data_IF_661855302647
#
_entry.id   IF_661855302647
#
_cell.length_a   1.000
_cell.length_b   1.000
_cell.length_c   1.000
_cell.angle_alpha   90.00
_cell.angle_beta   90.00
_cell.angle_gamma   90.00
#
_symmetry.space_group_name_H-M   'P 1'
#
loop_
_entity.id
_entity.type
_entity.pdbx_description
1 polymer ?
#
# COMPACT_ATOMS: atom_id res chain seq x y z
N UNK A 1 53.14 -15.52 37.87
CA UNK A 1 52.18 -15.09 36.48
C UNK A 1 50.96 -14.51 38.20
N UNK A 2 51.14 -13.18 37.27
CA UNK A 2 49.83 -12.63 38.40
C UNK A 2 48.90 -12.31 37.52
N UNK A 3 47.52 -13.12 37.42
CA UNK A 3 46.33 -12.95 36.54
C UNK A 3 45.69 -11.69 37.28
N UNK A 4 45.71 -10.78 36.65
CA UNK A 4 44.87 -8.95 36.77
C UNK A 4 43.50 -9.39 36.62
N UNK A 5 42.66 -9.50 37.44
CA UNK A 5 41.21 -9.65 37.58
C UNK A 5 41.00 -8.28 36.83
N UNK A 6 39.90 -7.93 35.80
CA UNK A 6 39.11 -6.83 35.67
C UNK A 6 38.10 -6.79 35.72
N UNK A 7 37.65 -5.95 36.60
CA UNK A 7 36.60 -5.70 37.32
C UNK A 7 35.33 -4.65 36.35
N UNK A 8 34.54 -5.69 35.61
CA UNK A 8 34.17 -4.37 35.00
C UNK A 8 32.66 -3.99 35.73
N UNK A 9 32.33 -2.62 36.12
CA UNK A 9 31.76 -1.64 36.72
C UNK A 9 30.49 -1.62 35.82
N UNK A 10 29.39 -2.61 35.45
CA UNK A 10 28.51 -1.99 34.73
C UNK A 10 27.82 -1.02 35.86
N UNK A 11 27.59 0.24 35.37
CA UNK A 11 26.96 1.02 36.12
C UNK A 11 25.79 0.99 35.29
N UNK A 12 24.62 -0.03 36.28
CA UNK A 12 23.62 0.20 36.24
C UNK A 12 22.65 1.83 36.86
N UNK A 13 22.34 2.77 35.54
CA UNK A 13 21.59 3.57 35.36
C UNK A 13 20.39 2.97 36.17
N UNK A 14 20.19 3.54 37.72
CA UNK A 14 18.84 3.04 38.27
C UNK A 14 18.13 4.14 37.88
N UNK A 15 17.22 3.97 37.28
CA UNK A 15 15.70 4.89 36.53
C UNK A 15 15.03 4.49 37.94
N UNK A 16 14.92 6.10 38.85
CA UNK A 16 14.08 5.97 39.82
C UNK A 16 12.47 5.64 39.68
N UNK A 17 12.19 3.96 39.99
CA UNK A 17 10.75 4.20 39.35
C UNK A 17 10.12 4.35 40.51
N UNK A 18 8.49 5.02 40.29
CA UNK A 18 8.05 6.17 40.73
C UNK A 18 7.62 5.28 42.16
N UNK A 19 7.67 5.50 43.06
CA UNK A 19 7.39 5.34 44.71
C UNK A 19 5.95 5.55 45.17
N UNK A 20 5.08 5.90 44.48
CA UNK A 20 3.02 6.07 44.37
C UNK A 20 3.14 6.03 43.30
N UNK A 21 2.09 4.35 43.02
CA UNK A 21 1.56 4.42 41.94
C UNK A 21 -0.31 4.12 42.56
N UNK A 22 -0.78 4.80 41.71
CA UNK A 22 -1.85 4.66 41.34
C UNK A 22 -2.47 4.28 40.29
N UNK A 23 -4.08 3.21 40.49
CA UNK A 23 -4.70 2.56 39.05
C UNK A 23 -5.91 3.17 39.22
N UNK A 24 -5.99 2.75 37.39
CA UNK A 24 -6.77 3.32 36.19
C UNK A 24 -7.39 2.82 35.76
N UNK A 25 -8.68 2.69 35.58
CA UNK A 25 -9.48 1.62 35.04
C UNK A 25 -9.40 1.43 33.29
N UNK A 26 -9.19 2.85 33.34
CA UNK A 26 -9.22 3.41 31.62
C UNK A 26 -7.98 2.79 31.09
N UNK A 27 -8.39 2.41 29.33
CA UNK A 27 -7.09 2.34 28.87
C UNK A 27 -5.53 3.17 28.57
N UNK A 28 -4.18 3.18 28.20
CA UNK A 28 -3.78 4.28 28.38
C UNK A 28 -3.66 5.24 27.06
N UNK A 29 -3.77 6.73 27.41
CA UNK A 29 -3.75 7.37 26.24
C UNK A 29 -2.12 6.86 24.99
N UNK A 30 -2.37 5.91 24.04
CA UNK A 30 -1.19 5.85 23.60
C UNK A 30 -1.37 6.06 21.98
N UNK A 31 -0.05 6.48 21.45
CA UNK A 31 0.04 6.51 19.82
C UNK A 31 0.99 5.72 19.45
N UNK A 32 0.91 5.27 18.04
CA UNK A 32 -0.77 4.44 17.45
C UNK A 32 -1.50 3.67 18.81
N UNK A 33 -2.57 4.33 18.36
CA UNK A 33 -3.82 3.07 19.40
C UNK A 33 -3.63 1.79 18.92
N UNK A 34 -2.98 0.74 19.95
CA UNK A 34 -2.97 -0.80 19.42
C UNK A 34 -4.16 -1.67 20.13
N UNK A 35 -4.70 -0.68 20.69
CA UNK A 35 -5.57 -1.22 22.02
C UNK A 35 -6.41 -2.38 21.19
N UNK A 36 -6.61 -3.46 21.33
CA UNK A 36 -7.77 -4.49 20.72
C UNK A 36 -7.72 -4.78 19.35
N UNK A 37 -6.27 -4.23 18.45
CA UNK A 37 -5.89 -4.94 17.17
C UNK A 37 -6.13 -6.55 17.32
N UNK A 38 -6.09 -6.92 15.92
CA UNK A 38 -5.46 -8.33 15.54
C UNK A 38 -4.27 -8.34 14.98
N UNK A 39 -3.57 -9.37 15.26
CA UNK A 39 -2.08 -9.21 14.65
C UNK A 39 -1.55 -10.06 14.43
N UNK A 40 -0.54 -10.74 13.40
CA UNK A 40 -0.45 -11.73 12.29
C UNK A 40 0.84 -12.21 14.05
N UNK A 41 0.63 -13.69 14.39
CA UNK A 41 2.04 -14.54 14.53
C UNK A 41 3.33 -14.00 14.44
N UNK A 42 4.38 -13.52 14.95
CA UNK A 42 5.57 -13.11 14.51
C UNK A 42 5.62 -11.61 13.81
N UNK A 43 5.07 -11.07 14.22
CA UNK A 43 5.20 -9.52 13.49
C UNK A 43 6.22 -8.74 14.73
N UNK A 44 6.76 -7.92 13.75
CA UNK A 44 7.38 -7.42 14.75
C UNK A 44 6.79 -6.37 16.11
N UNK A 45 6.94 -6.20 17.00
CA UNK A 45 6.57 -5.46 18.29
C UNK A 45 6.15 -4.60 18.01
N UNK A 46 4.50 -4.22 18.20
CA UNK A 46 3.97 -2.81 18.67
C UNK A 46 4.69 -1.79 18.69
N UNK A 47 4.95 -1.03 18.53
CA UNK A 47 5.52 0.06 19.54
C UNK A 47 5.19 1.66 19.63
N UNK A 48 4.77 2.00 20.56
CA UNK A 48 3.24 3.07 21.03
C UNK A 48 4.05 4.13 21.47
N UNK A 49 3.63 5.67 21.83
CA UNK A 49 4.17 6.74 22.95
C UNK A 49 2.98 6.87 23.53
N UNK A 50 3.48 7.45 24.44
CA UNK A 50 2.25 8.43 25.70
C UNK A 50 1.70 9.22 24.71
N UNK A 51 0.44 9.79 24.07
CA UNK A 51 0.08 10.87 23.72
C UNK A 51 0.38 12.41 24.79
N UNK A 52 0.59 12.07 25.82
CA UNK A 52 0.76 13.13 26.75
C UNK A 52 2.13 13.52 27.26
N UNK A 53 2.98 12.81 25.90
CA UNK A 53 4.38 12.76 26.60
C UNK A 53 4.87 12.38 27.83
N UNK A 54 4.29 11.80 28.57
CA UNK A 54 5.12 11.25 30.06
C UNK A 54 5.67 10.18 29.29
N UNK A 55 6.75 9.75 30.25
CA UNK A 55 7.62 8.31 30.36
C UNK A 55 6.52 7.40 31.02
N UNK A 56 7.28 5.73 30.46
CA UNK A 56 5.92 5.03 30.60
C UNK A 56 7.08 3.47 30.40
N UNK A 57 6.54 2.51 31.34
CA UNK A 57 6.69 1.38 31.16
C UNK A 57 5.80 0.37 30.74
N UNK A 58 6.20 -0.13 29.66
CA UNK A 58 4.87 -1.84 29.26
C UNK A 58 5.48 -2.71 29.30
N UNK A 59 4.83 -3.71 29.53
CA UNK A 59 4.41 -5.31 30.29
C UNK A 59 3.72 -6.01 29.27
N UNK A 60 4.29 -7.02 28.72
CA UNK A 60 3.30 -7.55 27.96
C UNK A 60 3.31 -8.92 28.63
N UNK A 61 2.08 -9.79 28.11
CA UNK A 61 2.14 -11.13 28.71
C UNK A 61 0.82 -11.76 27.37
N UNK A 62 1.36 -13.16 27.22
CA UNK A 62 0.29 -13.79 26.18
C UNK A 62 -0.20 -14.71 27.38
N UNK A 63 -1.30 -15.17 26.84
CA UNK A 63 -2.55 -15.95 27.52
C UNK A 63 -3.31 -16.07 26.52
N UNK A 64 -3.37 -17.60 25.48
CA UNK A 64 -3.56 -18.13 24.40
C UNK A 64 -3.34 -17.15 23.55
N UNK A 65 -3.85 -16.83 22.17
CA UNK A 65 -4.49 -15.98 21.54
C UNK A 65 -3.85 -14.87 21.47
N UNK A 66 -3.92 -14.13 23.08
CA UNK A 66 -3.68 -13.11 23.09
C UNK A 66 -3.02 -12.39 24.29
N UNK A 67 -2.18 -11.25 23.40
CA UNK A 67 -1.40 -10.58 24.33
C UNK A 67 -1.74 -9.44 25.09
N UNK A 68 -1.85 -9.34 26.70
CA UNK A 68 -2.04 -8.16 27.76
C UNK A 68 -1.17 -7.37 27.74
N UNK A 69 -0.99 -5.91 27.16
CA UNK A 69 -0.02 -5.22 27.50
C UNK A 69 -0.84 -4.23 28.91
N UNK A 70 -0.08 -4.01 29.87
CA UNK A 70 -0.06 -3.42 30.93
C UNK A 70 0.90 -2.07 31.01
N UNK A 71 0.37 -0.79 30.80
CA UNK A 71 1.02 0.14 30.73
C UNK A 71 1.21 1.31 32.09
N UNK A 72 2.30 1.29 32.52
CA UNK A 72 2.62 2.24 33.86
C UNK A 72 3.36 3.69 33.14
N UNK A 73 2.69 5.22 33.15
CA UNK A 73 2.93 6.05 33.14
C UNK A 73 2.83 7.22 34.15
N UNK A 74 4.35 8.19 34.11
CA UNK A 74 4.38 9.14 34.96
C UNK A 74 4.99 10.47 34.42
N UNK A 75 4.78 11.61 34.79
CA UNK A 75 5.34 12.81 34.58
C UNK A 75 7.15 12.26 34.55
N UNK A 76 8.30 12.99 33.98
CA UNK A 76 9.54 12.71 34.37
C UNK A 76 9.91 13.48 35.48
N UNK A 77 10.89 12.94 36.36
CA UNK A 77 10.90 12.96 37.13
C UNK A 77 10.35 13.56 38.57
N UNK A 78 8.95 12.44 38.46
CA UNK A 78 7.98 12.61 39.64
C UNK A 78 7.61 11.42 40.16
N UNK A 79 7.33 11.17 41.63
CA UNK A 79 7.53 9.98 42.00
C UNK A 79 6.02 9.62 42.41
N UNK A 80 5.44 10.53 41.31
CA UNK A 80 3.39 9.27 41.48
C UNK A 80 3.69 8.97 39.63
N UNK A 81 2.97 7.93 39.62
CA UNK A 81 2.84 6.89 38.47
C UNK A 81 1.13 6.77 38.29
N UNK A 82 0.90 5.97 36.56
CA UNK A 82 -0.64 5.82 36.99
C UNK A 82 -0.81 4.46 36.23
N UNK A 83 -0.84 3.52 37.10
CA UNK A 83 -1.26 2.15 36.38
C UNK A 83 -2.49 2.08 35.32
N UNK A 84 -2.62 1.81 33.99
CA UNK A 84 -3.81 1.67 33.32
C UNK A 84 -4.41 0.02 33.31
N UNK A 85 -5.88 0.19 33.23
CA UNK A 85 -6.46 -0.89 32.91
C UNK A 85 -5.08 -1.93 31.54
N UNK A 86 -4.80 -3.05 31.58
CA UNK A 86 -4.45 -3.57 30.36
C UNK A 86 -5.22 -3.93 29.34
N UNK A 87 -4.90 -3.87 28.07
CA UNK A 87 -5.42 -4.04 27.09
C UNK A 87 -5.14 -5.00 26.22
N UNK A 88 -6.30 -5.78 25.66
CA UNK A 88 -5.64 -6.98 24.94
C UNK A 88 -5.13 -6.68 23.17
N UNK A 89 -4.22 -7.14 22.41
CA UNK A 89 -4.17 -8.01 20.91
C UNK A 89 -4.10 -9.07 20.57
N UNK A 90 -4.96 -9.30 19.65
CA UNK A 90 -5.52 -10.20 19.54
C UNK A 90 -4.70 -11.32 18.27
N UNK A 91 -3.78 -12.77 18.46
CA UNK A 91 -2.45 -13.19 17.60
C UNK A 91 -4.00 -13.68 16.61
N UNK A 92 -4.01 -13.22 15.31
CA UNK A 92 -4.52 -14.64 14.73
C UNK A 92 -3.80 -15.86 14.27
N UNK A 93 -4.36 -16.60 13.80
CA UNK A 93 -4.00 -18.62 13.45
C UNK A 93 -3.48 -18.25 11.95
N UNK A 94 -4.12 -17.10 11.41
CA UNK A 94 -4.19 -16.99 9.61
C UNK A 94 -2.47 -16.22 9.59
N UNK A 95 -1.99 -16.77 9.02
CA UNK A 95 -0.50 -16.78 8.24
C UNK A 95 -0.43 -15.13 7.79
N UNK A 96 0.63 -14.67 7.33
CA UNK A 96 0.22 -13.29 6.98
C UNK A 96 1.98 -13.18 5.94
N UNK A 97 1.91 -12.53 4.62
CA UNK A 97 3.65 -12.87 4.18
C UNK A 97 4.16 -12.60 4.73
N UNK A 98 5.63 -12.53 4.65
CA UNK A 98 6.48 -12.19 5.29
C UNK A 98 7.31 -10.87 5.36
N UNK A 99 6.84 -10.84 4.08
CA UNK A 99 7.47 -9.21 3.72
C UNK A 99 6.29 -8.24 3.00
N UNK A 100 6.25 -6.95 3.07
CA UNK A 100 5.60 -6.07 2.41
C UNK A 100 6.65 -4.81 1.26
N UNK A 101 6.76 -5.08 -0.09
CA UNK A 101 6.48 -4.48 -0.75
C UNK A 101 6.18 -2.73 -1.26
N UNK A 102 6.74 -1.62 -1.26
CA UNK A 102 6.26 -0.48 -1.30
C UNK A 102 7.25 0.60 -2.20
N UNK A 103 6.58 1.10 -2.60
CA UNK A 103 7.37 2.59 -3.03
C UNK A 103 7.78 3.57 -1.80
N UNK A 104 8.49 4.10 -1.87
CA UNK A 104 8.92 5.91 -1.25
C UNK A 104 9.17 6.62 -1.84
N UNK A 105 8.18 7.33 -1.68
CA UNK A 105 7.99 9.52 -2.41
C UNK A 105 7.94 9.98 -2.11
N UNK A 106 8.69 11.26 -2.25
CA UNK A 106 8.81 12.65 -1.31
C UNK A 106 7.10 13.06 -1.70
N UNK A 107 6.99 14.31 -1.04
CA UNK A 107 5.35 15.10 -1.58
C UNK A 107 5.76 15.61 -3.16
N UNK A 108 4.84 15.80 -3.88
CA UNK A 108 4.70 16.20 -5.23
C UNK A 108 4.89 17.45 -5.14
N UNK A 109 5.32 18.19 -4.15
CA UNK A 109 6.43 19.74 -4.65
C UNK A 109 7.79 19.30 -5.53
N UNK A 110 8.20 18.13 -4.58
CA UNK A 110 9.36 17.79 -5.11
C UNK A 110 10.11 17.37 -5.75
N UNK A 111 11.17 17.54 -6.66
CA UNK A 111 11.67 17.33 -7.78
C UNK A 111 12.18 15.28 -7.54
N UNK A 112 11.73 14.55 -6.93
CA UNK A 112 12.02 13.20 -6.43
C UNK A 112 13.42 13.18 -6.35
N UNK A 113 14.03 13.67 -5.40
CA UNK A 113 15.73 13.79 -5.45
C UNK A 113 16.16 12.35 -4.86
N UNK A 114 14.83 11.64 -3.92
CA UNK A 114 15.22 10.25 -3.24
C UNK A 114 14.51 9.48 -3.63
N UNK A 115 13.17 8.47 -4.35
CA UNK A 115 12.43 7.64 -4.67
C UNK A 115 13.01 6.32 -4.69
N UNK A 116 12.02 5.16 -4.44
CA UNK A 116 12.32 4.18 -4.71
C UNK A 116 11.75 2.92 -4.47
N UNK A 117 11.67 1.74 -4.93
CA UNK A 117 10.85 0.46 -4.13
C UNK A 117 11.77 -0.26 -3.24
N UNK A 118 10.85 -0.17 -2.19
CA UNK A 118 11.65 -1.01 -0.98
C UNK A 118 10.69 -2.17 -0.47
N UNK A 119 11.15 -2.70 0.60
CA UNK A 119 10.52 -4.26 1.20
C UNK A 119 10.71 -3.66 2.62
N UNK A 120 10.08 -4.29 3.36
CA UNK A 120 10.27 -4.36 4.50
C UNK A 120 9.92 -6.01 5.12
N UNK A 121 10.44 -6.26 6.25
CA UNK A 121 10.26 -7.63 6.33
C UNK A 121 8.76 -7.34 8.04
N UNK A 122 8.37 -8.14 7.95
CA UNK A 122 7.25 -8.07 8.71
C UNK A 122 8.01 -8.70 10.66
N UNK A 123 8.64 -9.52 10.27
CA UNK A 123 8.48 -10.29 11.61
C UNK A 123 10.15 -8.89 12.45
N UNK A 124 10.71 -7.89 11.74
CA UNK A 124 11.67 -7.17 12.29
C UNK A 124 11.12 -5.30 11.65
N UNK A 125 11.94 -4.41 11.99
CA UNK A 125 12.37 -3.23 11.56
C UNK A 125 12.77 -3.49 10.49
N UNK A 126 13.61 -3.93 9.79
CA UNK A 126 14.41 -4.04 8.51
C UNK A 126 13.41 -3.57 7.59
N UNK A 127 13.63 -2.94 6.58
CA UNK A 127 13.51 -2.07 5.27
C UNK A 127 14.91 -1.83 4.63
N UNK A 128 14.58 -2.61 2.96
CA UNK A 128 16.16 -2.97 2.30
C UNK A 128 15.56 -2.13 1.14
N UNK A 129 16.45 -1.53 -0.10
CA UNK A 129 15.55 -0.77 -1.22
C UNK A 129 15.57 -2.34 -2.19
N UNK A 130 14.77 -2.19 -3.06
CA UNK A 130 14.56 -3.26 -4.45
C UNK A 130 15.41 -2.20 -5.07
N UNK A 131 14.97 -1.64 -5.41
CA UNK A 131 15.20 -0.30 -7.18
C UNK A 131 15.13 1.01 -6.10
N UNK A 132 15.89 1.91 -6.52
CA UNK A 132 15.90 3.47 -6.05
C UNK A 132 16.17 4.15 -7.50
N UNK A 133 15.57 5.21 -7.39
CA UNK A 133 15.68 6.54 -8.76
C UNK A 133 17.68 6.45 -9.10
N UNK A 134 18.11 6.32 -8.02
CA UNK A 134 19.82 6.03 -8.68
C UNK A 134 20.65 4.91 -10.03
N UNK A 135 19.25 4.24 -10.02
CA UNK A 135 19.98 3.51 -11.27
C UNK A 135 19.60 3.67 -12.54
N UNK A 136 18.88 4.94 -12.76
CA UNK A 136 18.15 5.65 -14.28
C UNK A 136 18.45 7.33 -13.90
N UNK A 137 19.43 7.63 -13.41
CA UNK A 137 19.97 9.17 -13.60
C UNK A 137 18.67 10.19 -12.61
N UNK A 138 18.41 9.58 -11.78
CA UNK A 138 17.22 10.18 -10.65
C UNK A 138 16.21 9.97 -11.50
N UNK A 139 15.57 9.64 -12.45
CA UNK A 139 14.09 9.15 -13.01
C UNK A 139 13.25 8.71 -12.18
N UNK A 140 11.86 8.41 -12.70
CA UNK A 140 11.32 8.46 -11.54
C UNK A 140 11.45 6.87 -11.72
N UNK A 141 11.25 6.12 -10.42
CA UNK A 141 10.80 4.62 -10.27
C UNK A 141 9.49 4.27 -9.35
N UNK A 142 8.76 3.23 -10.20
CA UNK A 142 7.21 3.52 -10.00
C UNK A 142 6.55 2.09 -10.68
N UNK A 143 5.16 2.24 -10.02
CA UNK A 143 4.45 1.04 -11.46
C UNK A 143 5.06 -0.60 -10.97
N UNK A 144 5.27 -0.85 -9.91
CA UNK A 144 5.45 -2.02 -9.46
C UNK A 144 4.34 -3.31 -9.27
N UNK A 145 4.69 -4.53 -9.68
CA UNK A 145 3.67 -5.56 -9.37
C UNK A 145 3.93 -6.64 -9.29
N UNK A 146 4.50 -7.75 -8.39
CA UNK A 146 4.66 -8.45 -8.14
C UNK A 146 3.68 -9.91 -8.80
N UNK A 147 4.27 -11.05 -9.28
CA UNK A 147 3.49 -12.23 -10.23
C UNK A 147 3.28 -12.38 -9.04
N UNK A 148 2.10 -12.76 -8.34
CA UNK A 148 1.81 -14.11 -7.75
C UNK A 148 2.43 -13.97 -6.47
N UNK A 149 2.43 -12.35 -6.29
CA UNK A 149 3.45 -12.06 -4.88
C UNK A 149 5.11 -12.63 -4.57
N UNK A 150 5.70 -13.28 -5.68
CA UNK A 150 6.46 -13.90 -5.66
C UNK A 150 7.82 -12.41 -5.74
N UNK A 151 8.68 -12.57 -5.13
CA UNK A 151 9.59 -11.82 -4.84
C UNK A 151 10.55 -11.86 -6.34
N UNK A 152 11.00 -13.16 -6.71
CA UNK A 152 11.59 -13.42 -7.90
C UNK A 152 11.14 -13.16 -9.28
N UNK A 153 9.82 -12.92 -9.26
CA UNK A 153 8.94 -12.77 -10.15
C UNK A 153 8.32 -11.45 -10.28
N UNK A 154 8.31 -10.50 -10.85
CA UNK A 154 8.19 -8.82 -10.55
C UNK A 154 8.45 -7.87 -11.87
N UNK A 155 7.79 -6.49 -11.81
CA UNK A 155 8.09 -5.25 -13.05
C UNK A 155 7.86 -4.35 -11.75
N UNK A 156 8.80 -3.45 -12.63
CA UNK A 156 8.25 -2.02 -11.98
C UNK A 156 9.01 -1.01 -13.22
N UNK A 157 8.59 0.18 -13.72
CA UNK A 157 8.45 1.25 -14.59
C UNK A 157 9.44 2.16 -13.90
N UNK A 158 10.65 2.56 -15.12
CA UNK A 158 11.07 3.56 -14.67
C UNK A 158 11.77 3.97 -15.44
N UNK A 159 11.36 5.90 -15.58
CA UNK A 159 11.23 6.84 -16.72
C UNK A 159 12.47 7.26 -16.90
N UNK A 160 12.46 8.41 -17.47
CA UNK A 160 13.82 8.93 -17.89
C UNK A 160 14.28 9.06 -19.28
N UNK A 161 15.42 9.14 -19.68
CA UNK A 161 16.06 9.12 -20.86
C UNK A 161 16.58 7.35 -20.71
N UNK A 162 16.09 6.56 -21.92
CA UNK A 162 16.11 5.44 -21.93
C UNK A 162 15.53 4.39 -21.35
N UNK A 163 14.41 5.56 -20.53
CA UNK A 163 13.33 4.69 -20.06
C UNK A 163 12.69 3.39 -20.03
N UNK A 164 11.61 2.51 -19.72
CA UNK A 164 11.00 1.77 -19.99
C UNK A 164 10.20 0.67 -18.41
N UNK A 165 9.93 -0.41 -19.02
CA UNK A 165 9.50 -1.62 -18.00
C UNK A 165 10.51 -2.47 -17.62
N UNK A 166 10.85 -2.49 -16.42
CA UNK A 166 11.73 -3.31 -15.60
C UNK A 166 11.35 -5.05 -15.45
N UNK A 167 11.45 -5.52 -16.40
CA UNK A 167 10.83 -7.50 -16.09
C UNK A 167 12.03 -7.82 -15.34
N UNK A 168 11.80 -8.68 -13.89
CA UNK A 168 12.71 -9.61 -13.23
C UNK A 168 12.32 -10.83 -13.16
N UNK A 169 12.87 -11.76 -13.57
CA UNK A 169 12.67 -13.82 -13.54
C UNK A 169 13.61 -14.03 -13.33
N UNK A 170 13.79 -14.52 -12.12
CA UNK A 170 14.49 -15.07 -10.91
C UNK A 170 16.24 -14.24 -11.31
N UNK A 171 17.36 -14.82 -11.80
CA UNK A 171 18.48 -14.25 -12.15
C UNK A 171 18.31 -13.23 -13.10
N UNK A 172 17.26 -13.17 -14.62
CA UNK A 172 17.09 -12.55 -15.62
C UNK A 172 16.41 -11.40 -15.13
N UNK A 173 16.63 -10.09 -15.79
CA UNK A 173 16.61 -8.76 -15.70
C UNK A 173 16.78 -8.18 -17.46
N UNK A 174 15.58 -7.94 -17.88
CA UNK A 174 15.08 -6.74 -19.12
C UNK A 174 14.88 -5.70 -19.26
N UNK A 175 14.73 -4.71 -19.33
CA UNK A 175 13.91 -3.44 -20.00
C UNK A 175 13.61 -3.54 -21.58
N UNK A 176 12.07 -3.42 -20.99
CA UNK A 176 11.69 -3.47 -22.21
C UNK A 176 10.79 -1.78 -22.04
N UNK A 177 10.83 -1.11 -23.11
CA UNK A 177 10.39 -0.05 -23.82
C UNK A 177 8.95 -0.17 -24.54
N UNK A 178 7.88 -0.06 -23.85
CA UNK A 178 6.54 -0.52 -24.24
C UNK A 178 6.19 0.37 -25.57
N UNK A 179 6.67 2.09 -25.62
CA UNK A 179 6.44 2.75 -26.52
C UNK A 179 7.14 2.34 -27.84
N UNK A 180 8.31 1.70 -27.67
CA UNK A 180 8.30 1.02 -29.33
C UNK A 180 8.03 -0.54 -29.65
N UNK A 181 7.27 -0.89 -29.05
CA UNK A 181 6.64 -2.20 -29.65
C UNK A 181 4.93 -2.25 -29.52
N UNK A 182 4.60 -3.45 -30.67
CA UNK A 182 2.82 -3.25 -30.59
C UNK A 182 2.26 -1.77 -30.53
N UNK A 183 1.47 -1.44 -29.84
CA UNK A 183 0.33 -0.29 -29.91
C UNK A 183 0.99 1.08 -29.64
N UNK A 184 2.90 1.57 -29.27
CA UNK A 184 3.33 2.15 -28.74
C UNK A 184 3.22 2.68 -27.57
N UNK A 185 2.45 2.88 -27.27
CA UNK A 185 1.95 3.11 -25.44
C UNK A 185 2.44 2.63 -24.62
N UNK A 186 2.50 3.68 -23.45
CA UNK A 186 3.39 3.44 -22.42
C UNK A 186 2.35 2.56 -21.37
N UNK A 187 3.03 1.74 -20.05
CA UNK A 187 2.68 0.97 -19.75
C UNK A 187 2.61 1.38 -18.36
N UNK A 188 1.63 1.77 -17.56
CA UNK A 188 1.51 2.11 -16.01
C UNK A 188 0.75 0.85 -15.40
N UNK A 189 0.17 1.33 -13.83
CA UNK A 189 -0.58 0.43 -13.66
C UNK A 189 -0.73 -0.97 -13.96
N UNK A 190 0.82 -2.00 -14.07
CA UNK A 190 0.02 -2.98 -14.43
C UNK A 190 -0.56 -4.01 -13.49
N UNK A 191 -1.02 -5.14 -14.05
CA UNK A 191 -1.64 -6.62 -13.30
C UNK A 191 -1.15 -7.37 -13.58
N UNK A 192 -0.25 -8.41 -13.15
CA UNK A 192 -0.46 -9.63 -13.65
C UNK A 192 -1.65 -11.11 -14.18
N UNK A 193 -1.85 -11.30 -14.99
CA UNK A 193 -2.50 -12.36 -15.59
C UNK A 193 -2.12 -13.73 -14.60
N UNK A 194 -3.23 -14.53 -13.79
CA UNK A 194 -2.67 -15.49 -13.12
C UNK A 194 -2.19 -16.39 -13.64
N UNK A 195 -2.20 -16.60 -14.89
CA UNK A 195 -1.09 -17.45 -15.67
C UNK A 195 0.16 -17.20 -15.73
N UNK A 196 0.50 -15.58 -15.59
CA UNK A 196 2.20 -15.41 -15.73
C UNK A 196 2.33 -15.37 -16.89
N UNK A 197 1.22 -15.63 -18.10
CA UNK A 197 1.87 -14.77 -19.50
C UNK A 197 1.26 -13.43 -20.12
N UNK A 198 0.67 -12.85 -19.72
CA UNK A 198 -0.22 -11.59 -20.19
C UNK A 198 0.01 -10.94 -18.89
N UNK A 199 0.07 -9.55 -19.26
CA UNK A 199 -0.03 -7.91 -18.47
C UNK A 199 -0.74 -7.70 -18.78
N UNK A 200 -1.83 -6.46 -18.13
CA UNK A 200 -2.77 -5.63 -18.25
C UNK A 200 -2.29 -4.33 -17.69
N UNK A 201 -2.13 -3.15 -18.46
CA UNK A 201 -1.66 -2.08 -17.97
C UNK A 201 -2.56 -0.80 -18.43
N UNK A 202 -2.74 -0.09 -17.57
CA UNK A 202 -3.17 1.10 -18.48
C UNK A 202 -2.05 1.94 -19.05
N UNK A 203 -2.40 3.07 -20.21
CA UNK A 203 -1.59 3.60 -20.57
C UNK A 203 -2.20 5.21 -20.72
N UNK A 204 -1.52 5.83 -19.62
CA UNK A 204 -2.26 7.00 -19.21
C UNK A 204 -1.37 8.40 -19.47
N UNK A 205 -1.90 9.24 -19.78
CA UNK A 205 -1.18 10.69 -20.10
C UNK A 205 -2.15 11.64 -18.68
N UNK A 206 -1.07 11.90 -18.21
CA UNK A 206 -1.73 12.16 -16.56
C UNK A 206 -1.38 13.74 -16.34
N UNK A 207 -1.97 14.64 -16.02
CA UNK A 207 -1.91 16.28 -15.34
C UNK A 207 -1.77 15.91 -13.92
N UNK A 208 -1.00 16.81 -13.48
CA UNK A 208 -1.02 17.68 -12.19
C UNK A 208 -1.14 18.61 -11.97
N UNK A 209 -1.75 19.20 -11.23
CA UNK A 209 -2.14 20.53 -10.75
C UNK A 209 -1.47 20.86 -9.24
N UNK A 210 -1.13 21.92 -8.83
CA UNK A 210 -0.73 22.38 -7.81
C UNK A 210 -1.54 23.42 -7.12
N UNK A 211 -2.51 23.64 -6.64
CA UNK A 211 -3.08 24.71 -5.25
C UNK A 211 -2.08 24.91 -3.98
N UNK A 212 -2.34 26.60 -4.30
CA UNK A 212 -1.65 27.00 -2.71
C UNK A 212 -3.07 27.63 -1.93
N UNK A 213 -3.29 27.36 -1.43
CA UNK A 213 -4.07 27.53 -0.19
C UNK A 213 -5.61 26.81 -0.51
N UNK A 214 -5.53 25.49 -1.23
CA UNK A 214 -6.86 24.38 -1.19
C UNK A 214 -6.74 23.80 -0.24
N UNK A 215 -7.80 22.95 0.82
CA UNK A 215 -7.96 21.87 1.22
C UNK A 215 -7.40 20.64 0.71
N UNK A 216 -7.19 20.72 -0.94
CA UNK A 216 -6.54 20.10 -1.87
C UNK A 216 -5.45 20.23 -2.65
N UNK A 217 -3.73 20.45 -1.95
CA UNK A 217 -3.07 20.82 -2.44
C UNK A 217 -2.28 20.55 -4.18
N UNK A 218 -2.88 18.94 -4.02
CA UNK A 218 -2.17 18.56 -5.60
C UNK A 218 -3.41 17.88 -5.67
N UNK A 219 -3.65 17.70 -6.79
CA UNK A 219 -4.37 17.07 -7.95
C UNK A 219 -3.99 16.23 -9.70
N UNK A 220 -4.60 15.16 -9.12
CA UNK A 220 -3.93 14.34 -10.68
C UNK A 220 -4.90 13.76 -11.22
N UNK A 221 -5.20 13.95 -12.69
CA UNK A 221 -6.31 13.53 -13.18
C UNK A 221 -5.43 12.78 -14.72
N UNK A 222 -6.27 11.98 -15.61
CA UNK A 222 -6.05 11.56 -16.71
C UNK A 222 -6.59 12.37 -17.48
N UNK A 223 -5.53 12.73 -18.50
CA UNK A 223 -6.05 13.20 -19.94
C UNK A 223 -6.54 12.21 -20.88
N UNK A 224 -6.18 11.03 -20.69
CA UNK A 224 -6.29 10.46 -21.92
C UNK A 224 -5.66 9.06 -20.79
N UNK A 225 -6.66 7.81 -21.23
CA UNK A 225 -5.99 6.50 -20.43
C UNK A 225 -6.52 5.58 -21.23
N UNK A 226 -6.14 4.14 -21.30
CA UNK A 226 -6.72 3.50 -21.96
C UNK A 226 -5.83 2.22 -21.56
N UNK A 227 -6.07 0.42 -22.07
CA UNK A 227 -5.99 -0.22 -21.18
C UNK A 227 -5.40 -1.38 -22.26
N UNK A 228 -4.09 -1.40 -22.60
CA UNK A 228 -3.18 -2.46 -23.40
C UNK A 228 -2.74 -3.62 -22.50
N UNK A 229 -2.98 -4.76 -23.74
CA UNK A 229 -1.80 -5.67 -22.90
C UNK A 229 -0.85 -6.21 -23.58
N UNK A 230 -0.21 -6.95 -22.73
CA UNK A 230 1.04 -7.51 -23.35
C UNK A 230 1.28 -9.13 -23.29
N UNK A 231 2.19 -9.82 -24.25
CA UNK A 231 2.42 -11.09 -23.87
C UNK A 231 3.92 -11.13 -23.63
N UNK A 232 3.98 -11.88 -22.50
CA UNK A 232 5.49 -11.71 -21.73
C UNK A 232 6.57 -12.62 -22.81
N UNK A 233 5.91 -13.33 -23.13
CA UNK A 233 6.17 -14.52 -24.94
C UNK A 233 7.22 -13.84 -25.52
N UNK A 234 6.76 -12.95 -26.14
CA UNK A 234 6.97 -11.94 -27.13
C UNK A 234 7.00 -10.76 -27.33
N UNK A 235 6.80 -10.05 -25.91
CA UNK A 235 6.87 -8.50 -25.40
C UNK A 235 6.57 -7.62 -26.58
N UNK A 236 5.35 -8.43 -27.32
CA UNK A 236 3.80 -7.80 -28.36
C UNK A 236 3.17 -7.25 -27.23
N UNK A 237 2.65 -6.08 -27.82
CA UNK A 237 1.58 -5.37 -27.17
C UNK A 237 0.40 -4.60 -27.81
N UNK A 238 -0.96 -5.08 -27.43
CA UNK A 238 -2.11 -4.75 -28.10
C UNK A 238 -3.40 -3.99 -27.49
N UNK A 239 -4.98 -3.15 -27.95
CA UNK A 239 -5.48 -2.71 -27.35
C UNK A 239 -6.05 -4.11 -27.39
N UNK A 240 -7.48 -3.53 -26.33
CA UNK A 240 -8.39 -4.62 -26.17
C UNK A 240 -9.49 -3.99 -26.79
N UNK A 241 -10.15 -5.09 -28.10
CA UNK A 241 -11.33 -4.94 -28.57
C UNK A 241 -12.38 -4.35 -27.82
N UNK A 242 -13.04 -2.78 -27.96
CA UNK A 242 -14.56 -2.67 -27.29
C UNK A 242 -13.96 -2.22 -26.15
N UNK A 243 -12.49 -1.80 -25.83
CA UNK A 243 -12.06 -0.60 -24.82
C UNK A 243 -10.95 0.47 -25.55
N UNK A 244 -10.60 1.19 -25.51
CA UNK A 244 -9.64 2.22 -25.89
C UNK A 244 -10.26 2.88 -27.23
N UNK A 245 -11.71 2.87 -26.51
CA UNK A 245 -12.29 3.80 -27.55
C UNK A 245 -11.96 5.34 -27.45
N UNK A 246 -12.68 6.24 -28.36
CA UNK A 246 -12.76 7.84 -27.80
C UNK A 246 -13.51 8.13 -27.09
N UNK A 247 -13.11 9.19 -25.86
CA UNK A 247 -14.14 9.36 -25.47
C UNK A 247 -14.36 8.64 -24.04
N UNK A 248 -13.52 7.71 -23.49
CA UNK A 248 -13.42 6.94 -22.85
C UNK A 248 -11.92 7.17 -21.98
N UNK A 249 -11.70 7.18 -20.69
CA UNK A 249 -11.18 6.76 -19.84
C UNK A 249 -10.67 5.34 -18.79
N UNK A 250 -10.05 4.54 -19.31
CA UNK A 250 -9.64 3.10 -18.65
C UNK A 250 -8.32 3.43 -17.93
N UNK A 251 -8.66 2.74 -16.20
CA UNK A 251 -7.64 2.86 -15.90
C UNK A 251 -7.26 1.59 -14.51
N UNK A 252 -6.12 1.16 -13.97
CA UNK A 252 -6.26 0.27 -12.72
C UNK A 252 -6.96 -0.95 -13.71
N UNK A 253 -6.22 -1.66 -14.20
CA UNK A 253 -6.42 -3.03 -14.42
C UNK A 253 -6.45 -4.05 -13.61
N UNK A 254 -7.30 -4.43 -13.33
CA UNK A 254 -6.96 -6.13 -11.76
C UNK A 254 -7.90 -7.57 -12.38
N UNK A 255 -7.56 -8.51 -12.12
CA UNK A 255 -7.59 -9.46 -12.89
C UNK A 255 -8.35 -10.02 -11.55
N UNK A 256 -9.38 -11.10 -12.19
CA UNK A 256 -9.64 -12.21 -11.37
C UNK A 256 -8.98 -13.53 -10.73
N UNK A 257 -9.12 -14.15 -9.61
CA UNK A 257 -8.09 -15.23 -9.50
C UNK A 257 -7.92 -16.26 -10.08
N UNK A 258 -8.76 -16.73 -10.93
CA UNK A 258 -8.82 -17.46 -12.26
C UNK A 258 -8.58 -17.26 -13.26
N UNK A 259 -7.76 -15.85 -13.49
CA UNK A 259 -8.01 -14.94 -14.77
C UNK A 259 -8.78 -15.06 -15.98
N UNK A 260 -10.23 -15.50 -15.46
CA UNK A 260 -11.24 -15.17 -16.39
C UNK A 260 -11.66 -13.81 -16.84
N UNK A 261 -11.43 -12.90 -15.97
CA UNK A 261 -12.03 -11.71 -15.61
C UNK A 261 -11.26 -10.53 -15.35
N UNK A 262 -11.02 -9.77 -16.53
CA UNK A 262 -10.45 -8.05 -15.92
C UNK A 262 -11.55 -7.36 -15.44
N UNK A 263 -11.34 -6.38 -14.22
CA UNK A 263 -12.03 -5.63 -13.95
C UNK A 263 -10.90 -4.54 -13.47
N UNK A 264 -11.90 -3.30 -13.88
CA UNK A 264 -10.75 -1.63 -14.44
C UNK A 264 -11.81 -0.81 -13.72
N UNK A 265 -10.95 0.26 -13.56
CA UNK A 265 -11.70 1.49 -13.94
C UNK A 265 -12.07 2.13 -15.41
N UNK A 266 -13.37 3.00 -15.05
CA UNK A 266 -13.72 3.80 -16.67
C UNK A 266 -14.68 4.97 -15.97
N UNK A 267 -14.62 6.11 -17.23
CA UNK A 267 -15.45 6.66 -17.04
C UNK A 267 -15.46 7.21 -18.73
N UNK A 268 -16.71 8.30 -18.67
CA UNK A 268 -17.01 8.95 -20.04
C UNK A 268 -15.92 10.45 -20.05
N UNK A 269 -15.27 10.21 -21.18
CA UNK A 269 -14.71 11.74 -21.47
C UNK A 269 -13.49 11.84 -22.69
N UNK A 270 -13.08 12.45 -22.97
CA UNK A 270 -11.86 12.77 -24.13
C UNK A 270 -10.60 13.53 -23.90
N UNK A 271 -10.91 14.88 -22.86
CA UNK A 271 -9.97 15.30 -22.56
C UNK A 271 -10.55 15.96 -21.44
N UNK A 272 -9.95 16.31 -20.20
CA UNK A 272 -10.44 16.97 -18.70
C UNK A 272 -10.08 17.94 -18.27
N UNK A 273 -10.46 19.25 -18.65
CA UNK A 273 -10.12 20.47 -18.32
C UNK A 273 -10.39 20.57 -16.84
N UNK A 274 -9.41 21.23 -16.01
CA UNK A 274 -9.81 21.58 -14.58
C UNK A 274 -10.44 22.27 -14.19
N UNK A 275 -11.79 22.46 -14.79
CA UNK A 275 -12.89 23.21 -14.24
C UNK A 275 -13.89 21.86 -14.37
N UNK A 276 -14.13 20.55 -15.39
CA UNK A 276 -14.86 19.95 -15.21
C UNK A 276 -14.57 18.65 -14.64
N UNK A 277 -12.98 18.25 -14.18
CA UNK A 277 -12.63 17.15 -13.09
C UNK A 277 -13.51 16.87 -12.33
N UNK A 278 -14.38 17.57 -11.32
CA UNK A 278 -15.13 17.25 -10.49
C UNK A 278 -16.72 16.14 -10.70
N UNK A 279 -16.91 16.61 -12.53
CA UNK A 279 -17.85 16.20 -12.86
C UNK A 279 -17.49 14.29 -13.24
N UNK A 280 -15.99 13.94 -13.32
CA UNK A 280 -15.48 12.81 -13.90
C UNK A 280 -15.49 11.79 -12.81
N UNK A 281 -16.55 10.96 -12.86
CA UNK A 281 -16.93 9.79 -12.13
C UNK A 281 -16.59 8.05 -12.82
N UNK A 282 -15.61 7.77 -12.37
CA UNK A 282 -15.18 6.43 -12.63
C UNK A 282 -16.07 5.65 -12.23
N UNK A 283 -16.41 4.37 -13.55
CA UNK A 283 -17.23 3.16 -12.55
C UNK A 283 -16.47 2.10 -12.65
N UNK A 284 -17.18 1.06 -11.76
CA UNK A 284 -16.05 -0.08 -11.89
C UNK A 284 -16.47 -0.82 -12.92
N UNK A 285 -15.97 -1.76 -13.98
CA UNK A 285 -16.19 -2.23 -14.97
C UNK A 285 -15.34 -3.78 -15.22
N UNK A 286 -16.12 -4.49 -16.32
CA UNK A 286 -15.24 -5.60 -15.96
C UNK A 286 -15.21 -6.42 -17.86
N UNK A 287 -14.62 -7.27 -17.91
CA UNK A 287 -14.29 -8.13 -19.10
C UNK A 287 -14.18 -9.74 -19.14
N UNK A 288 -14.81 -10.07 -19.66
CA UNK A 288 -14.44 -11.64 -20.00
C UNK A 288 -13.31 -11.99 -20.59
N UNK A 289 -12.30 -12.75 -20.08
CA UNK A 289 -10.99 -13.19 -21.20
C UNK A 289 -11.21 -14.93 -21.45
N UNK A 290 -11.04 -15.21 -22.06
CA UNK A 290 -10.90 -16.75 -22.15
C UNK A 290 -10.12 -16.69 -23.47
N UNK A 291 -9.51 -18.00 -23.37
CA UNK A 291 -8.29 -18.62 -24.69
C UNK A 291 -7.40 -17.77 -25.17
N UNK A 292 -6.91 -17.05 -24.36
CA UNK A 292 -5.98 -15.43 -25.21
C UNK A 292 -7.01 -14.42 -25.57
N UNK A 293 -8.56 -14.09 -25.41
CA UNK A 293 -9.32 -13.63 -26.43
C UNK A 293 -10.23 -13.03 -25.18
N UNK A 294 -10.18 -10.99 -25.09
CA UNK A 294 -11.46 -10.90 -24.38
C UNK A 294 -13.01 -11.03 -25.66
N UNK A 295 -13.85 -10.65 -24.78
CA UNK A 295 -15.67 -10.76 -24.95
C UNK A 295 -15.64 -9.26 -25.36
N UNK A 296 -16.53 -9.49 -25.90
CA UNK A 296 -16.82 -7.67 -26.80
C UNK A 296 -17.88 -7.29 -25.51
N UNK A 297 -18.65 -7.93 -24.72
CA UNK A 297 -19.22 -7.55 -23.60
C UNK A 297 -18.74 -6.83 -22.42
N UNK A 298 -18.74 -5.68 -22.06
CA UNK A 298 -17.84 -4.21 -20.83
C UNK A 298 -19.14 -4.68 -20.20
N UNK A 299 -18.99 -5.42 -18.54
CA UNK A 299 -20.39 -5.36 -17.92
C UNK A 299 -19.83 -4.27 -16.75
N UNK A 300 -20.57 -3.49 -16.71
CA UNK A 300 -20.68 -2.36 -15.19
C UNK A 300 -20.71 -3.25 -14.13
N UNK A 301 -19.93 -3.12 -12.82
CA UNK A 301 -20.07 -3.57 -11.60
C UNK A 301 -20.58 -3.00 -10.77
N UNK A 302 -20.05 -1.80 -10.41
CA UNK A 302 -20.36 -0.77 -9.83
C UNK A 302 -20.41 0.51 -10.56
N UNK A 303 -21.53 1.57 -10.35
CA UNK A 303 -21.46 2.82 -10.75
C UNK A 303 -22.16 3.80 -10.05
N UNK A 304 -21.52 5.24 -9.76
CA UNK A 304 -22.23 5.66 -8.96
C UNK A 304 -22.12 7.15 -9.60
N UNK A 305 -23.27 8.45 -10.31
CA UNK A 305 -23.01 9.35 -10.60
C UNK A 305 -23.14 10.44 -8.98
N UNK A 306 -22.49 10.71 -8.25
CA UNK A 306 -21.63 11.37 -7.43
C UNK A 306 -20.15 11.02 -6.52
N UNK A 307 -19.75 9.64 -7.60
CA UNK A 307 -18.67 9.44 -6.61
C UNK A 307 -17.76 8.43 -7.98
N UNK A 308 -16.49 8.24 -7.63
CA UNK A 308 -15.45 7.60 -8.47
C UNK A 308 -15.13 6.16 -7.60
N UNK A 309 -15.07 5.19 -8.65
CA UNK A 309 -14.22 4.23 -7.88
C UNK A 309 -12.73 4.42 -8.49
N UNK A 310 -11.66 3.68 -7.38
CA UNK A 310 -10.14 3.29 -7.65
C UNK A 310 -9.61 2.14 -7.32
N UNK A 311 -8.57 1.39 -8.31
CA UNK A 311 -7.68 0.51 -7.44
C UNK A 311 -9.12 -0.84 -7.04
N UNK A 312 -9.58 -1.83 -8.16
CA UNK A 312 -9.84 -2.61 -7.34
C UNK A 312 -8.92 -3.69 -7.36
N UNK A 313 -9.24 -4.37 -6.29
CA UNK A 313 -8.91 -5.64 -5.71
C UNK A 313 -9.56 -6.89 -5.40
N UNK A 314 -9.33 -7.86 -6.02
CA UNK A 314 -10.53 -9.06 -6.02
C UNK A 314 -9.71 -10.00 -4.93
N UNK A 315 -10.46 -10.67 -3.91
CA UNK A 315 -10.17 -12.10 -3.32
C UNK A 315 -11.62 -12.50 -3.03
N UNK A 316 -11.20 -13.74 -4.02
CA UNK A 316 -12.41 -14.61 -3.99
C UNK A 316 -13.97 -13.92 -4.73
N UNK A 317 -14.83 -14.12 -3.77
CA UNK A 317 -16.04 -12.90 -3.96
C UNK A 317 -16.23 -11.68 -3.59
N UNK A 318 -14.99 -11.44 -2.64
CA UNK A 318 -14.74 -10.00 -2.08
C UNK A 318 -14.28 -9.57 -3.79
N UNK A 319 -14.65 -7.71 -3.49
CA UNK A 319 -13.81 -6.85 -4.62
C UNK A 319 -13.29 -5.23 -3.37
N UNK A 320 -12.39 -5.50 -3.04
CA UNK A 320 -12.09 -3.85 -2.68
C UNK A 320 -12.23 -2.98 -3.04
N UNK A 321 -12.09 -2.04 -2.77
CA UNK A 321 -11.86 -0.77 -4.01
C UNK A 321 -11.93 0.59 -3.15
N UNK A 322 -11.28 1.69 -3.25
CA UNK A 322 -11.37 3.07 -3.52
C UNK A 322 -12.41 4.00 -3.54
N UNK A 323 -13.39 4.36 -2.87
CA UNK A 323 -14.34 5.45 -3.29
C UNK A 323 -13.86 6.59 -3.10
N UNK A 324 -13.92 7.60 -4.03
CA UNK A 324 -13.80 8.98 -4.15
C UNK A 324 -14.80 10.08 -4.56
N UNK A 325 -15.14 11.08 -4.15
CA UNK A 325 -16.27 12.47 -4.66
C UNK A 325 -16.23 12.40 -6.24
N UNK A 326 -15.31 11.96 -6.93
CA UNK A 326 -14.94 12.59 -8.50
C UNK A 326 -13.45 11.80 -8.18
N UNK A 327 -13.03 11.76 -10.09
CA UNK A 327 -11.49 11.75 -10.47
C UNK A 327 -11.01 10.32 -9.79
N UNK A 328 -9.30 10.08 -9.74
CA UNK A 328 -9.30 8.47 -10.19
C UNK A 328 -7.90 8.64 -8.90
N UNK A 329 -7.24 9.71 -8.76
CA UNK A 329 -6.45 9.54 -7.77
C UNK A 329 -6.64 9.90 -6.25
N UNK A 330 -7.26 8.94 -5.88
CA UNK A 330 -7.90 8.87 -3.92
C UNK A 330 -7.22 9.26 -3.33
N UNK A 331 -5.70 9.27 -3.71
CA UNK A 331 -4.59 9.71 -2.58
C UNK A 331 -4.75 10.71 -2.02
N UNK A 332 -5.00 11.65 -2.93
CA UNK A 332 -4.87 13.10 -2.65
C UNK A 332 -6.51 13.61 -2.37
N UNK A 333 -7.37 13.00 -2.05
CA UNK A 333 -8.97 12.84 -1.99
C UNK A 333 -8.91 12.72 -0.77
N UNK A 334 -8.98 13.59 0.39
CA UNK A 334 -9.83 13.50 1.89
C UNK A 334 -10.91 12.56 2.06
N UNK A 335 -11.86 13.11 1.53
CA UNK A 335 -13.39 12.01 1.39
C UNK A 335 -13.00 10.02 1.17
N UNK A 336 -11.20 9.97 0.27
CA UNK A 336 -11.80 9.01 0.09
C UNK A 336 -11.05 7.66 0.69
N UNK A 337 -12.04 6.68 0.57
CA UNK A 337 -12.39 5.54 1.58
C UNK A 337 -12.44 3.64 0.87
N UNK A 338 -12.46 3.48 1.66
CA UNK A 338 -12.17 1.92 1.35
C UNK A 338 -13.99 1.57 1.39
N UNK A 339 -14.27 0.51 0.17
CA UNK A 339 -15.53 0.03 -0.01
C UNK A 339 -15.32 -1.11 -0.20
N UNK A 340 -15.90 -2.10 0.41
CA UNK A 340 -16.05 -3.59 0.15
C UNK A 340 -17.20 -4.18 -0.53
N UNK A 341 -16.83 -4.78 -1.90
CA UNK A 341 -18.30 -5.41 -2.25
C UNK A 341 -18.50 -6.97 -2.94
N UNK A 342 -19.84 -7.40 -2.35
CA UNK A 342 -19.32 -8.86 -2.71
C UNK A 342 -19.86 -9.02 -4.01
N UNK A 343 -19.09 -10.00 -5.08
CA UNK A 343 -19.16 -10.10 -6.74
C UNK A 343 -20.53 -10.85 -6.60
N UNK A 344 -21.03 -11.87 -6.02
CA UNK A 344 -22.20 -12.86 -6.14
C UNK A 344 -23.29 -11.98 -6.24
N UNK A 345 -23.55 -11.51 -4.87
CA UNK A 345 -24.77 -10.52 -4.15
C UNK A 345 -24.92 -9.50 -5.07
N UNK A 346 -24.26 -8.57 -5.25
CA UNK A 346 -23.84 -7.09 -5.93
C UNK A 346 -23.75 -6.57 -4.67
N UNK A 347 -23.89 -6.71 -3.34
CA UNK A 347 -24.21 -5.92 -2.14
C UNK A 347 -22.70 -5.00 -2.02
N UNK A 348 -22.69 -3.71 -1.52
CA UNK A 348 -21.81 -3.21 -1.27
C UNK A 348 -21.90 -2.26 0.11
N UNK A 349 -20.49 -2.02 0.44
CA UNK A 349 -20.94 -0.98 2.09
C UNK A 349 -19.33 -0.29 2.37
N UNK A 350 -19.27 0.73 2.94
CA UNK A 350 -18.13 1.57 3.75
C UNK A 350 -17.76 0.37 4.43
N UNK A 351 -15.87 0.49 4.39
CA UNK A 351 -15.44 -0.52 5.21
C UNK A 351 -15.02 0.68 6.93
N UNK A 352 -15.70 0.98 7.70
CA UNK A 352 -16.13 1.91 8.30
C UNK A 352 -14.99 1.04 9.64
N UNK A 353 -14.56 -0.11 9.52
CA UNK A 353 -13.36 -0.25 10.96
C UNK A 353 -12.02 0.18 9.83
N UNK A 354 -11.99 0.58 9.06
CA UNK A 354 -10.53 0.87 8.08
C UNK A 354 -10.75 2.02 8.08
N UNK A 355 -11.57 3.06 7.99
CA UNK A 355 -11.68 4.29 7.28
C UNK A 355 -11.33 5.46 8.31
N UNK A 356 -10.90 6.53 7.78
CA UNK A 356 -10.71 6.97 8.86
C UNK A 356 -10.93 8.89 8.69
N UNK A 357 -11.15 10.09 9.05
CA UNK A 357 -11.17 11.18 8.74
C UNK A 357 -10.62 11.64 7.47
N UNK A 358 -9.81 10.94 6.94
CA UNK A 358 -8.49 11.01 6.46
C UNK A 358 -8.61 10.15 5.04
N UNK A 359 -7.96 10.08 4.04
CA UNK A 359 -7.49 9.53 2.74
C UNK A 359 -7.35 7.79 2.86
N UNK A 360 -7.77 6.74 3.18
CA UNK A 360 -7.60 5.63 2.73
C UNK A 360 -7.23 5.04 1.15
N UNK A 361 -6.11 4.34 0.89
CA UNK A 361 -5.70 4.08 -0.55
C UNK A 361 -4.91 2.83 -1.00
N UNK A 362 -4.47 2.53 -2.01
CA UNK A 362 -3.61 1.74 -2.54
C UNK A 362 -3.37 0.53 -1.82
N UNK A 363 -4.51 -0.33 -1.91
CA UNK A 363 -4.81 -1.54 -0.97
C UNK A 363 -4.20 -2.54 -1.62
N UNK A 364 -3.84 -3.89 -1.03
CA UNK A 364 -3.88 -4.69 -1.52
C UNK A 364 -3.50 -6.10 -0.59
N UNK A 365 -4.33 -7.36 -0.97
CA UNK A 365 -4.56 -8.38 0.03
C UNK A 365 -3.23 -9.29 0.13
N UNK A 366 -2.97 -9.93 0.96
CA UNK A 366 -2.19 -11.13 1.22
C UNK A 366 -2.44 -12.62 0.51
N UNK A 367 -1.55 -13.15 0.19
CA UNK A 367 -1.46 -14.78 -0.41
C UNK A 367 -2.61 -15.24 -0.41
N UNK A 368 -3.02 -15.50 1.01
CA UNK A 368 -4.19 -16.11 1.40
C UNK A 368 -5.42 -15.60 1.59
N UNK A 369 -5.79 -13.88 1.07
CA UNK A 369 -6.58 -13.43 1.25
C UNK A 369 -7.52 -12.88 2.89
N UNK A 370 -6.15 -13.19 4.00
CA UNK A 370 -6.99 -13.16 5.11
C UNK A 370 -6.49 -11.59 5.63
N UNK A 371 -5.24 -11.09 5.18
CA UNK A 371 -4.64 -9.81 5.71
C UNK A 371 -5.04 -8.76 4.64
N UNK A 372 -5.22 -7.42 4.94
CA UNK A 372 -5.30 -6.13 3.88
C UNK A 372 -4.20 -5.52 4.34
N UNK A 373 -3.36 -4.50 3.65
CA UNK A 373 -2.72 -3.80 3.82
C UNK A 373 -3.10 -2.46 2.61
N UNK A 374 -3.42 -1.44 3.30
CA UNK A 374 -3.27 0.09 2.77
C UNK A 374 -2.70 0.93 3.07
N UNK A 375 -2.92 2.37 2.25
CA UNK A 375 -2.13 3.71 2.61
C UNK A 375 -3.54 4.77 3.54
N UNK A 376 -2.74 5.04 4.33
CA UNK A 376 -3.62 6.53 4.89
C UNK A 376 -2.77 7.40 5.05
N UNK A 377 -3.73 8.55 5.17
CA UNK A 377 -3.16 9.88 5.88
C UNK A 377 -3.55 10.22 7.10
N UNK A 378 -4.17 9.25 7.70
CA UNK A 378 -4.96 9.58 8.53
C UNK A 378 -4.13 9.95 9.86
N UNK A 379 -2.73 10.04 10.28
CA UNK A 379 -1.76 10.98 10.99
C UNK A 379 -1.66 12.46 11.03
N UNK A 380 -1.59 12.67 9.83
CA UNK A 380 -1.00 14.01 9.47
C UNK A 380 -1.90 14.54 8.09
N UNK A 381 -2.57 14.30 7.40
CA UNK A 381 -3.06 14.64 6.32
C UNK A 381 -1.97 14.96 4.90
N UNK A 382 -1.07 14.04 4.82
CA UNK A 382 0.37 15.17 4.37
C UNK A 382 0.72 13.65 3.73
N UNK A 383 1.26 12.32 4.88
CA UNK A 383 2.10 11.44 4.71
C UNK A 383 1.34 10.36 4.17
N UNK A 384 1.19 9.35 3.23
CA UNK A 384 0.55 8.49 3.61
C UNK A 384 1.42 7.08 4.86
N UNK A 385 0.92 6.43 5.39
CA UNK A 385 1.44 5.60 6.24
C UNK A 385 0.38 4.50 6.22
N UNK A 386 1.63 3.17 6.52
CA UNK A 386 0.94 1.47 6.07
C UNK A 386 0.20 1.41 6.82
N UNK A 387 -0.97 0.55 7.04
CA UNK A 387 -1.74 0.06 8.01
C UNK A 387 -2.25 -1.59 7.45
N UNK A 388 -2.42 -2.11 8.78
CA UNK A 388 -2.47 -3.14 8.14
C UNK A 388 -3.72 -4.19 8.87
N UNK A 389 -4.61 -4.88 8.26
CA UNK A 389 -5.78 -5.68 9.21
C UNK A 389 -5.79 -6.41 9.16
N UNK A 390 -7.06 -7.72 9.67
CA UNK A 390 -6.90 -8.93 9.76
C UNK A 390 -8.30 -8.68 9.18
N UNK A 391 -9.01 -9.98 7.99
CA UNK A 391 -9.97 -10.11 7.32
C UNK A 391 -10.72 -11.28 7.88
N UNK A 392 -11.77 -11.64 8.13
CA UNK A 392 -12.20 -12.66 8.80
C UNK A 392 -12.59 -13.96 7.74
N UNK A 393 -12.77 -13.26 6.25
CA UNK A 393 -13.14 -14.22 5.21
C UNK A 393 -14.88 -13.97 5.08
N UNK A 394 -15.55 -13.41 5.89
CA UNK A 394 -17.19 -13.09 6.02
C UNK A 394 -17.81 -11.72 5.67
N UNK A 395 -16.62 -10.82 5.35
CA UNK A 395 -16.85 -10.01 4.99
C UNK A 395 -16.59 -8.72 6.11
N UNK A 396 -15.46 -8.90 7.34
CA UNK A 396 -15.62 -8.02 8.22
C UNK A 396 -14.33 -8.02 8.65
N UNK A 397 -13.34 -6.56 8.99
CA UNK A 397 -12.36 -6.40 8.98
C UNK A 397 -12.09 -5.95 10.67
N UNK A 398 -10.70 -6.27 10.70
CA UNK A 398 -10.51 -6.30 12.76
C UNK A 398 -9.93 -4.47 12.26
N UNK A 399 -9.97 -4.08 13.92
CA UNK A 399 -9.08 -2.62 13.59
C UNK A 399 -8.00 -2.34 13.14
N UNK A 400 -7.53 -2.03 12.25
CA UNK A 400 -6.12 -1.52 11.81
C UNK A 400 -5.11 -0.95 12.97
N UNK A 401 -3.92 -1.73 12.04
CA UNK A 401 -2.76 -1.22 13.10
C UNK A 401 -1.48 -0.94 12.11
N UNK A 402 -1.18 0.28 12.49
CA UNK A 402 0.15 1.10 11.90
C UNK A 402 1.20 0.17 11.89
N UNK A 403 1.80 -0.36 10.62
CA UNK A 403 2.87 -1.00 10.22
C UNK A 403 3.79 -0.64 11.34
N UNK A 404 4.51 -1.53 11.87
CA UNK A 404 5.14 -1.66 12.92
C UNK A 404 6.99 -0.30 12.94
N UNK A 405 7.34 0.49 13.92
CA UNK A 405 8.50 1.10 13.66
C UNK A 405 9.31 0.59 15.13
N UNK A 406 10.57 0.56 14.94
CA UNK A 406 11.53 0.67 16.17
C UNK A 406 11.25 1.67 17.05
N UNK A 407 10.80 2.62 16.86
CA UNK A 407 10.14 3.69 17.76
C UNK A 407 9.14 4.65 17.01
N UNK A 408 7.37 5.01 17.89
CA UNK A 408 6.51 5.35 16.82
C UNK A 408 7.25 7.01 16.20
N UNK A 409 8.17 7.88 16.94
CA UNK A 409 8.17 8.83 15.88
C UNK A 409 9.01 8.95 14.60
N UNK A 410 9.73 7.48 14.07
CA UNK A 410 10.26 7.52 12.60
C UNK A 410 8.93 7.62 11.89
N UNK A 411 7.45 7.86 12.60
CA UNK A 411 6.62 7.68 11.34
C UNK A 411 6.06 9.19 11.04
N UNK A 412 6.32 9.53 11.96
CA UNK A 412 6.65 11.36 12.16
C UNK A 412 7.32 12.29 11.32
N UNK A 413 9.12 11.45 11.38
CA UNK A 413 10.08 11.81 11.18
C UNK A 413 10.52 11.89 9.42
N UNK A 414 9.62 10.51 8.84
CA UNK A 414 9.90 10.16 7.69
C UNK A 414 8.92 11.42 7.27
N UNK A 415 9.51 12.07 6.44
CA UNK A 415 9.38 12.71 5.03
C UNK A 415 8.88 12.22 3.64
N UNK A 416 8.53 11.49 3.59
CA UNK A 416 8.44 10.50 2.74
C UNK A 416 7.01 9.17 2.63
N UNK A 417 6.27 9.36 1.67
CA UNK A 417 4.48 8.70 1.95
C UNK A 417 4.93 7.19 1.06
N UNK A 418 3.90 6.76 2.10
CA UNK A 418 4.11 4.95 1.49
C UNK A 418 3.16 4.87 0.26
N UNK A 419 3.49 4.24 -0.76
CA UNK A 419 2.57 4.20 -1.89
C UNK A 419 2.44 3.24 -2.53
N UNK A 420 1.33 2.46 -3.24
CA UNK A 420 1.19 1.06 -3.56
C UNK A 420 1.67 -0.36 -3.00
N UNK A 421 1.55 -0.60 -1.65
CA UNK A 421 2.11 -1.78 -0.81
C UNK A 421 1.68 -2.69 -1.40
N UNK A 422 2.29 -3.98 -1.09
CA UNK A 422 1.94 -5.33 -2.07
C UNK A 422 2.61 -6.19 -0.59
N UNK A 423 2.25 -7.59 -0.43
CA UNK A 423 2.23 -8.10 0.38
C UNK A 423 3.46 -9.41 -0.51
N UNK A 424 4.85 -9.87 -0.27
CA UNK A 424 5.20 -10.23 -1.01
C UNK A 424 5.68 -11.82 -0.01
N UNK A 425 6.04 -12.85 -0.69
CA UNK A 425 6.51 -14.19 -0.25
C UNK A 425 7.69 -14.11 0.28
N UNK A 426 8.57 -13.66 0.26
CA UNK A 426 9.84 -13.67 0.72
C UNK A 426 10.72 -12.55 0.13
N UNK A 427 12.14 -12.87 0.53
CA UNK A 427 13.08 -10.96 0.52
C UNK A 427 13.33 -11.56 -1.16
N UNK A 428 13.15 -10.16 -1.61
CA UNK A 428 13.88 -9.34 -2.79
C UNK A 428 14.77 -9.43 -3.11
N UNK A 429 15.86 -9.76 -3.80
CA UNK A 429 17.20 -9.97 -3.66
C UNK A 429 17.78 -8.90 -4.41
N UNK A 430 18.81 -8.40 -3.99
CA UNK A 430 19.42 -6.95 -4.69
C UNK A 430 20.40 -7.32 -5.75
N UNK A 431 19.77 -6.27 -6.78
CA UNK A 431 19.89 -6.59 -8.70
C UNK A 431 20.24 -5.44 -8.71
N UNK A 432 20.74 -4.37 -7.50
CA UNK A 432 20.81 -3.11 -8.10
C UNK A 432 22.06 -2.78 -8.80
N UNK A 433 23.29 -3.65 -9.15
CA UNK A 433 23.97 -3.38 -10.06
C UNK A 433 23.78 -3.99 -11.57
N UNK A 434 22.38 -4.85 -11.61
CA UNK A 434 21.86 -5.41 -13.18
C UNK A 434 21.34 -4.16 -13.57
N UNK A 435 20.06 -3.64 -12.79
CA UNK A 435 19.30 -2.81 -13.02
C UNK A 435 20.22 -1.56 -13.78
N UNK A 436 21.36 -1.24 -13.10
CA UNK A 436 22.09 0.06 -13.36
C UNK A 436 22.37 -0.44 -14.65
N UNK A 437 22.95 -1.38 -15.04
CA UNK A 437 23.77 -1.61 -16.21
C UNK A 437 21.99 -1.47 -17.56
N UNK A 438 20.69 -1.77 -17.27
CA UNK A 438 20.00 -1.58 -17.86
C UNK A 438 20.11 -0.06 -18.69
N UNK A 439 20.27 1.00 -17.94
CA UNK A 439 20.48 2.80 -18.28
C UNK A 439 21.72 3.29 -18.52
N UNK A 440 22.88 2.26 -19.11
CA UNK A 440 23.46 2.83 -19.70
C UNK A 440 23.95 2.70 -21.01
#
# INVERSE_FOLDING_TARGET
MKSKAIILLLLAASACSPANISESTEYPPIEPDCTGVTIPEGIAPLNFEMKDGREFKAERTRVGDTIWTKVTAWEKGSDNAVTYAPFPMIVSKDPIDPYIAYRLIEPGYENWHDMGLYQRELASYRETPIATNQINNRGCVNCHNFYASSPDRFLFHARGEGGGTVFVDGDEVKLVNLTKVGTGKQGVYPSWHPGGRYIAFASCKTYQRFSVGDSQPIEVFDETSDIIMMDTATDSTWCIPGLSEAGKLETFPHWSEEGDRLYFCCAEGDTISCEERGNIHYALKSVEFRDGEFSKEVRTVWQCDSASASFPRVNGKWLLFTRSAYGTFPIWHREADLYLMNLETGDVRSVDELNSPDTESYHSWSTNGRWVVFSSRRIDGRYTRLYISHFDGEGHFSKPFLLPQKKYEYNQLRLQSYNVPEFITGKVENRARKYRNLFR
#
